data_IF_324113743125
#
_entry.id   IF_324113743125
#
_cell.length_a   1.000
_cell.length_b   1.000
_cell.length_c   1.000
_cell.angle_alpha   90.00
_cell.angle_beta   90.00
_cell.angle_gamma   90.00
#
_symmetry.space_group_name_H-M   'P 1'
#
loop_
_entity.id
_entity.type
_entity.pdbx_description
1 polymer ?
#
# COMPACT_ATOMS: atom_id res chain seq x y z
N UNK A 1 -27.35 -53.35 28.76
CA UNK A 1 -28.33 -52.05 28.20
C UNK A 1 -27.31 -50.90 29.17
N UNK A 2 -27.01 -50.04 28.25
CA UNK A 2 -26.20 -48.76 28.53
C UNK A 2 -27.11 -48.44 29.56
N UNK A 3 -26.84 -47.97 30.42
CA UNK A 3 -26.99 -47.12 31.83
C UNK A 3 -27.73 -45.09 31.49
N UNK A 4 -29.06 -44.91 31.90
CA UNK A 4 -29.44 -43.44 31.97
C UNK A 4 -28.12 -41.83 31.54
N UNK A 5 -26.85 -42.78 32.13
CA UNK A 5 -26.15 -41.75 32.23
C UNK A 5 -25.17 -41.56 31.05
N UNK A 6 -24.68 -42.70 30.61
CA UNK A 6 -24.47 -42.64 29.25
C UNK A 6 -25.14 -42.20 28.10
N UNK A 7 -26.29 -42.65 28.00
CA UNK A 7 -27.29 -41.50 27.00
C UNK A 7 -27.30 -40.73 27.45
N UNK A 8 -27.42 -39.73 28.63
CA UNK A 8 -27.12 -38.38 28.58
C UNK A 8 -25.99 -37.90 28.05
N UNK A 9 -24.71 -38.41 28.30
CA UNK A 9 -23.57 -37.89 28.04
C UNK A 9 -23.46 -38.26 26.70
N UNK A 10 -23.64 -39.03 25.83
CA UNK A 10 -24.17 -39.23 23.98
C UNK A 10 -24.40 -37.94 24.07
N UNK A 11 -25.79 -37.83 24.47
CA UNK A 11 -26.84 -36.88 23.53
C UNK A 11 -25.96 -35.24 23.81
N UNK A 12 -25.09 -34.79 25.38
CA UNK A 12 -24.22 -33.72 25.41
C UNK A 12 -23.69 -33.13 24.41
N UNK A 13 -22.57 -34.60 23.82
CA UNK A 13 -21.48 -34.81 22.93
C UNK A 13 -22.31 -34.42 21.56
N UNK A 14 -23.34 -34.98 21.36
CA UNK A 14 -24.21 -34.57 19.72
C UNK A 14 -24.39 -33.43 19.89
N UNK A 15 -25.04 -33.24 20.60
CA UNK A 15 -25.29 -31.32 21.14
C UNK A 15 -24.16 -30.11 20.87
N UNK A 16 -23.47 -31.03 21.12
CA UNK A 16 -22.05 -29.95 21.13
C UNK A 16 -21.17 -29.71 19.69
N UNK A 17 -21.14 -30.99 19.39
CA UNK A 17 -20.82 -31.27 17.89
C UNK A 17 -21.35 -30.80 16.62
N UNK A 18 -23.73 -30.85 16.88
CA UNK A 18 -24.06 -29.54 15.63
C UNK A 18 -23.84 -28.41 16.14
N UNK A 19 -23.74 -27.55 17.80
CA UNK A 19 -23.08 -26.58 17.58
C UNK A 19 -21.72 -25.58 17.16
N UNK A 20 -21.49 -26.74 17.27
CA UNK A 20 -19.40 -26.06 16.44
C UNK A 20 -20.04 -26.42 15.07
N UNK A 21 -20.69 -27.44 14.26
CA UNK A 21 -20.81 -27.38 13.10
C UNK A 21 -21.61 -26.35 12.66
N UNK A 22 -22.79 -25.59 13.22
CA UNK A 22 -23.46 -24.70 13.21
C UNK A 22 -23.08 -23.19 12.58
N UNK A 23 -21.60 -23.11 13.56
CA UNK A 23 -20.75 -21.52 13.25
C UNK A 23 -19.79 -21.95 12.28
N UNK A 24 -19.96 -22.60 11.90
CA UNK A 24 -18.92 -22.49 10.01
C UNK A 24 -19.55 -21.98 8.83
N UNK A 25 -20.67 -21.69 8.44
CA UNK A 25 -21.28 -20.65 8.09
C UNK A 25 -20.61 -19.41 7.62
N UNK A 26 -19.24 -19.50 7.10
CA UNK A 26 -18.40 -17.93 6.87
C UNK A 26 -19.53 -17.90 5.35
N UNK A 27 -20.61 -16.79 5.36
CA UNK A 27 -21.36 -16.41 4.17
C UNK A 27 -20.28 -15.41 3.66
N UNK A 28 -19.61 -16.01 2.44
CA UNK A 28 -19.07 -15.20 1.37
C UNK A 28 -20.41 -14.28 1.01
N UNK A 29 -19.70 -13.13 1.63
CA UNK A 29 -20.77 -12.00 1.05
C UNK A 29 -20.20 -11.19 -0.11
N UNK A 30 -20.66 -11.56 -1.13
CA UNK A 30 -20.62 -10.70 -2.67
C UNK A 30 -21.65 -10.00 -2.59
N UNK A 31 -21.77 -8.51 -2.78
CA UNK A 31 -22.72 -7.80 -2.72
C UNK A 31 -23.50 -7.56 -3.59
N UNK A 32 -24.85 -8.42 -4.27
CA UNK A 32 -25.82 -8.01 -5.39
C UNK A 32 -26.33 -6.96 -5.53
N UNK A 33 -26.12 -6.10 -6.66
CA UNK A 33 -26.74 -4.98 -6.97
C UNK A 33 -27.32 -4.83 -8.11
N UNK A 34 -28.54 -4.93 -7.93
CA UNK A 34 -29.52 -4.07 -9.33
C UNK A 34 -29.37 -2.75 -9.61
N UNK A 35 -28.81 -2.45 -11.46
CA UNK A 35 -28.54 -0.98 -11.07
C UNK A 35 -29.19 -1.09 -12.84
N UNK A 36 -29.22 0.03 -13.37
CA UNK A 36 -29.29 0.58 -14.66
C UNK A 36 -28.43 1.12 -15.30
N UNK A 37 -28.03 0.75 -16.39
CA UNK A 37 -26.82 1.05 -17.22
C UNK A 37 -27.18 1.74 -18.74
N UNK A 38 -26.56 2.73 -19.25
CA UNK A 38 -26.98 3.43 -20.33
C UNK A 38 -26.01 3.60 -21.28
N UNK A 39 -25.90 3.15 -22.91
CA UNK A 39 -24.43 3.00 -23.69
C UNK A 39 -25.41 3.66 -24.93
N UNK A 40 -24.50 3.76 -26.14
CA UNK A 40 -24.77 3.99 -27.46
C UNK A 40 -25.03 2.20 -28.05
N UNK A 41 -24.42 1.48 -27.44
CA UNK A 41 -24.63 -0.07 -27.50
C UNK A 41 -25.03 -1.11 -26.19
N UNK A 42 -24.94 -1.83 -26.86
CA UNK A 42 -25.36 -3.07 -25.73
C UNK A 42 -24.19 -3.10 -24.71
N UNK A 43 -23.07 -3.26 -24.83
CA UNK A 43 -21.38 -3.32 -24.28
C UNK A 43 -21.45 -1.51 -23.30
N UNK A 44 -21.96 -0.85 -24.10
CA UNK A 44 -21.14 0.26 -23.39
C UNK A 44 -22.70 0.46 -22.40
N UNK A 45 -23.95 0.21 -22.64
CA UNK A 45 -24.66 0.28 -21.21
C UNK A 45 -24.20 -0.84 -20.06
N UNK A 46 -23.83 -1.84 -20.29
CA UNK A 46 -23.52 -2.77 -19.41
C UNK A 46 -21.96 -2.39 -19.01
N UNK A 47 -21.17 -2.21 -19.46
CA UNK A 47 -19.91 -1.31 -18.94
C UNK A 47 -20.57 -0.28 -17.87
N UNK A 48 -21.60 0.69 -17.96
CA UNK A 48 -22.06 1.96 -17.70
C UNK A 48 -22.88 1.44 -16.24
N UNK A 49 -23.46 0.09 -16.92
CA UNK A 49 -24.24 -0.72 -15.41
C UNK A 49 -23.25 -1.23 -14.37
N UNK A 50 -22.00 -1.79 -14.69
CA UNK A 50 -20.99 -2.41 -13.86
C UNK A 50 -20.34 -1.02 -13.33
N UNK A 51 -20.24 -0.27 -13.71
CA UNK A 51 -19.79 1.16 -13.11
C UNK A 51 -20.38 1.70 -11.90
N UNK A 52 -21.52 1.61 -12.24
CA UNK A 52 -23.00 1.96 -10.99
C UNK A 52 -22.92 1.32 -9.94
N UNK A 53 -23.22 -0.48 -10.38
CA UNK A 53 -22.44 -1.31 -9.27
C UNK A 53 -21.56 -0.54 -8.32
N UNK A 54 -19.87 -0.87 -8.83
CA UNK A 54 -19.32 -0.70 -7.90
C UNK A 54 -19.78 0.83 -7.38
N UNK A 55 -19.68 1.57 -8.02
CA UNK A 55 -20.08 3.30 -7.21
C UNK A 55 -21.22 3.24 -5.69
N UNK A 56 -22.16 2.28 -5.81
CA UNK A 56 -22.98 1.95 -5.03
C UNK A 56 -22.68 1.50 -4.06
N UNK A 57 -21.44 0.20 -4.31
CA UNK A 57 -21.19 -0.74 -3.42
C UNK A 57 -20.28 0.10 -2.39
N UNK A 58 -18.92 0.68 -3.28
CA UNK A 58 -18.48 1.43 -2.29
C UNK A 58 -18.56 3.00 -2.05
N UNK A 59 -20.27 3.37 -2.39
CA UNK A 59 -20.59 4.37 -1.58
C UNK A 59 -21.32 4.45 -0.04
N UNK A 60 -21.66 2.74 -0.52
CA UNK A 60 -22.24 1.72 0.39
C UNK A 60 -20.67 1.81 1.95
N UNK A 61 -19.85 1.75 1.42
CA UNK A 61 -18.55 1.23 1.95
C UNK A 61 -18.12 2.07 2.85
N UNK A 62 -18.26 3.52 2.15
CA UNK A 62 -17.41 4.71 2.87
C UNK A 62 -18.39 5.19 3.55
N UNK A 63 -19.78 5.48 3.21
CA UNK A 63 -20.56 5.99 4.22
C UNK A 63 -20.94 5.16 5.68
N UNK A 64 -20.26 3.90 5.32
CA UNK A 64 -20.46 2.75 6.65
C UNK A 64 -19.44 3.05 7.85
N UNK A 65 -18.17 3.88 7.32
CA UNK A 65 -17.04 3.83 7.77
C UNK A 65 -16.60 5.20 8.54
N UNK A 66 -17.66 6.36 8.29
CA UNK A 66 -17.93 7.48 8.65
C UNK A 66 -16.63 8.08 7.64
N UNK A 67 -16.36 8.36 6.73
CA UNK A 67 -15.34 8.82 5.80
C UNK A 67 -15.40 10.15 5.42
N UNK A 68 -14.72 10.73 5.11
CA UNK A 68 -14.72 12.58 4.47
C UNK A 68 -14.85 12.93 3.12
N UNK A 69 -15.38 14.08 2.21
CA UNK A 69 -15.72 14.02 1.20
C UNK A 69 -14.26 14.27 0.53
N UNK A 70 -13.22 14.36 0.61
CA UNK A 70 -11.85 14.24 0.16
C UNK A 70 -11.54 13.52 -0.55
N UNK A 71 -11.83 12.52 -1.10
CA UNK A 71 -11.43 11.25 -1.70
C UNK A 71 -12.14 10.87 -3.07
N UNK A 72 -12.89 12.69 -3.91
CA UNK A 72 -13.59 12.09 -5.20
C UNK A 72 -12.75 11.96 -6.49
N UNK A 73 -11.19 12.22 -6.16
CA UNK A 73 -10.47 11.84 -7.66
C UNK A 73 -9.78 10.82 -7.54
N UNK A 74 -9.53 10.31 -6.13
CA UNK A 74 -9.12 8.77 -6.04
C UNK A 74 -10.04 7.54 -6.60
N UNK A 75 -11.40 8.25 -5.96
CA UNK A 75 -12.47 7.16 -6.29
C UNK A 75 -12.96 6.85 -8.14
N UNK A 76 -12.48 8.52 -8.75
CA UNK A 76 -12.81 8.54 -9.67
C UNK A 76 -12.23 7.25 -11.12
N UNK A 77 -10.62 6.94 -10.15
CA UNK A 77 -10.08 5.73 -11.45
C UNK A 77 -10.57 4.78 -11.34
N UNK A 78 -11.13 4.15 -9.27
CA UNK A 78 -11.59 2.95 -8.82
C UNK A 78 -12.78 2.72 -9.69
N UNK A 79 -13.59 4.05 -10.07
CA UNK A 79 -14.99 3.60 -11.18
C UNK A 79 -14.43 3.64 -12.56
N UNK A 80 -13.49 4.03 -13.08
CA UNK A 80 -12.82 3.62 -14.15
C UNK A 80 -12.39 2.30 -14.71
N UNK A 81 -12.04 1.77 -13.73
CA UNK A 81 -11.70 0.59 -13.32
C UNK A 81 -12.42 -0.56 -12.99
N UNK A 82 -13.88 -0.33 -13.08
CA UNK A 82 -14.85 -0.80 -12.54
C UNK A 82 -15.27 -2.43 -12.79
N UNK A 83 -14.89 -2.67 -14.21
CA UNK A 83 -15.07 -3.82 -14.79
C UNK A 83 -14.14 -4.59 -13.81
N UNK A 84 -12.99 -4.81 -13.33
CA UNK A 84 -12.27 -5.25 -12.69
C UNK A 84 -12.79 -5.86 -11.17
N UNK A 85 -13.53 -5.34 -10.68
CA UNK A 85 -14.67 -5.45 -9.43
C UNK A 85 -15.48 -6.26 -9.55
N UNK A 86 -15.73 -6.51 -10.76
CA UNK A 86 -17.43 -7.30 -11.13
C UNK A 86 -16.87 -8.99 -11.15
N UNK A 87 -17.50 -9.68 -10.65
CA UNK A 87 -17.47 -11.23 -10.97
C UNK A 87 -18.28 -11.57 -11.81
N UNK A 88 -19.71 -11.02 -11.95
CA UNK A 88 -20.71 -11.60 -12.68
C UNK A 88 -21.45 -10.86 -12.89
N UNK A 89 -22.60 -10.31 -14.71
CA UNK A 89 -22.95 -9.65 -14.55
C UNK A 89 -24.46 -10.67 -15.51
N UNK A 90 -25.66 -10.57 -14.44
CA UNK A 90 -26.78 -11.00 -14.74
C UNK A 90 -27.67 -10.08 -15.39
N UNK A 91 -28.10 -9.71 -16.74
CA UNK A 91 -29.17 -8.90 -17.61
C UNK A 91 -30.31 -9.80 -16.53
N UNK A 92 -31.26 -8.86 -16.46
CA UNK A 92 -32.96 -8.69 -15.97
C UNK A 92 -33.72 -8.00 -17.44
N UNK A 93 -33.18 -7.16 -17.70
CA UNK A 93 -33.94 -6.28 -18.92
C UNK A 93 -33.13 -5.82 -19.84
N UNK A 94 -33.18 -5.90 -20.88
CA UNK A 94 -32.73 -4.74 -22.05
C UNK A 94 -33.88 -4.61 -22.81
N UNK A 95 -33.20 -3.03 -23.48
CA UNK A 95 -34.05 -2.12 -24.52
C UNK A 95 -33.72 -1.05 -25.23
N UNK A 96 -33.82 -1.25 -26.19
CA UNK A 96 -33.53 0.01 -26.81
C UNK A 96 -34.19 1.04 -26.96
N UNK A 97 -33.81 2.33 -26.26
CA UNK A 97 -34.66 3.56 -26.12
C UNK A 97 -34.43 4.52 -27.22
N UNK A 98 -33.74 4.82 -27.88
CA UNK A 98 -33.81 4.89 -29.49
C UNK A 98 -32.99 4.79 -30.44
N UNK A 99 -32.56 5.32 -32.01
CA UNK A 99 -31.05 4.96 -32.80
C UNK A 99 -29.89 4.68 -31.84
N UNK A 100 -29.77 5.68 -30.93
CA UNK A 100 -28.54 5.82 -30.46
C UNK A 100 -28.09 5.43 -28.90
N UNK A 101 -29.61 4.70 -28.43
CA UNK A 101 -29.74 4.75 -26.45
C UNK A 101 -29.85 3.36 -26.53
N UNK A 102 -28.94 2.74 -25.69
CA UNK A 102 -29.50 1.41 -25.16
C UNK A 102 -29.85 1.33 -23.84
N UNK A 103 -30.59 0.48 -23.15
CA UNK A 103 -30.84 0.48 -21.70
C UNK A 103 -30.19 -0.97 -21.19
N UNK A 104 -29.69 -1.22 -20.18
CA UNK A 104 -29.43 -2.56 -19.68
C UNK A 104 -30.04 -2.16 -18.43
N UNK A 105 -30.70 -2.94 -17.60
CA UNK A 105 -31.25 -3.68 -16.10
C UNK A 105 -30.53 -4.57 -16.25
N UNK A 106 -29.57 -4.91 -15.19
CA UNK A 106 -28.74 -5.80 -15.06
C UNK A 106 -28.56 -5.74 -13.06
N UNK A 107 -28.35 -7.20 -12.69
CA UNK A 107 -28.01 -7.72 -11.47
C UNK A 107 -26.39 -7.81 -11.34
N UNK A 108 -25.91 -6.75 -10.91
CA UNK A 108 -24.11 -7.23 -10.88
C UNK A 108 -23.70 -7.52 -9.32
N UNK A 109 -23.05 -8.40 -9.69
CA UNK A 109 -22.58 -9.21 -8.24
C UNK A 109 -20.86 -7.96 -8.24
N UNK A 110 -20.58 -7.87 -7.02
CA UNK A 110 -19.19 -7.13 -6.97
C UNK A 110 -18.41 -8.06 -5.85
N UNK A 111 -17.17 -7.84 -6.05
CA UNK A 111 -16.24 -8.78 -4.88
C UNK A 111 -15.81 -7.86 -4.09
N UNK A 112 -16.77 -7.90 -3.30
CA UNK A 112 -16.03 -7.33 -1.48
C UNK A 112 -15.54 -8.25 -0.60
N UNK A 113 -15.08 -9.28 -0.93
CA UNK A 113 -14.04 -10.10 -0.50
C UNK A 113 -13.08 -9.49 0.29
N UNK A 114 -12.45 -9.78 1.69
CA UNK A 114 -11.47 -8.68 2.21
C UNK A 114 -10.44 -8.95 1.52
N UNK A 115 -10.00 -10.08 0.43
CA UNK A 115 -8.59 -9.77 -0.23
C UNK A 115 -9.14 -9.55 -1.52
N UNK A 116 -10.26 -9.21 -2.08
CA UNK A 116 -10.81 -8.81 -3.17
C UNK A 116 -9.67 -7.44 -4.14
N UNK A 117 -9.49 -7.67 -5.10
CA UNK A 117 -8.70 -6.05 -5.95
C UNK A 117 -9.50 -4.84 -5.48
N UNK A 118 -10.72 -4.84 -5.48
CA UNK A 118 -11.45 -3.95 -4.91
C UNK A 118 -11.44 -2.84 -3.26
N UNK A 119 -11.49 -3.86 -2.55
CA UNK A 119 -11.04 -4.06 -0.97
C UNK A 119 -9.74 -3.19 -0.97
N UNK A 120 -9.04 -4.05 -1.33
CA UNK A 120 -7.40 -4.07 -1.51
C UNK A 120 -7.36 -2.08 -1.80
N UNK A 121 -7.97 -2.32 -2.59
CA UNK A 121 -7.67 -0.44 -3.45
C UNK A 121 -8.28 0.13 -2.51
N UNK A 122 -9.97 0.17 -2.28
CA UNK A 122 -10.31 1.36 -0.98
C UNK A 122 -9.29 1.61 0.33
N UNK A 123 -9.05 0.02 0.80
CA UNK A 123 -8.21 -0.26 2.33
C UNK A 123 -6.83 0.85 1.92
N UNK A 124 -6.19 0.84 0.28
CA UNK A 124 -5.26 1.44 0.27
C UNK A 124 -5.15 3.05 0.28
N UNK A 125 -6.31 3.69 -1.01
CA UNK A 125 -6.90 4.86 -0.45
C UNK A 125 -7.03 5.34 0.65
N UNK A 126 -8.00 4.59 1.73
CA UNK A 126 -8.57 4.92 2.83
C UNK A 126 -7.40 4.73 4.07
N UNK A 127 -6.90 4.19 4.15
CA UNK A 127 -5.43 3.82 4.60
C UNK A 127 -3.94 4.32 5.13
N UNK A 128 -3.88 4.70 3.43
CA UNK A 128 -2.31 5.22 2.90
C UNK A 128 -2.55 6.56 2.39
N UNK A 129 -4.01 6.86 2.00
CA UNK A 129 -4.13 8.22 1.61
C UNK A 129 -2.99 8.75 0.06
N UNK A 130 -3.23 7.40 -0.73
CA UNK A 130 -2.62 7.09 -1.75
C UNK A 130 -1.03 7.57 -1.90
N UNK A 131 -0.32 7.40 -1.07
CA UNK A 131 1.25 7.71 -0.81
C UNK A 131 1.75 7.94 -1.87
N UNK A 132 2.81 9.04 -1.71
CA UNK A 132 3.77 9.54 -2.61
C UNK A 132 4.89 8.70 -2.80
N UNK A 133 5.32 7.60 -3.18
CA UNK A 133 5.91 6.95 -3.16
C UNK A 133 7.49 7.28 -4.12
N UNK A 134 8.90 7.48 -3.88
CA UNK A 134 9.86 7.48 -5.02
C UNK A 134 10.89 6.21 -4.79
N UNK A 135 11.30 5.84 -5.82
CA UNK A 135 11.63 4.48 -6.04
C UNK A 135 13.20 4.56 -6.54
N UNK A 136 13.62 4.43 -5.93
CA UNK A 136 15.51 4.70 -6.36
C UNK A 136 16.70 3.28 -6.13
N UNK A 137 16.68 2.73 -7.26
CA UNK A 137 17.55 1.50 -6.96
C UNK A 137 18.78 1.32 -7.46
N UNK A 138 19.74 1.50 -7.25
CA UNK A 138 21.49 0.87 -7.67
C UNK A 138 22.01 -0.33 -7.65
N UNK A 139 22.93 -0.62 -8.94
CA UNK A 139 23.28 -1.46 -8.99
C UNK A 139 24.42 -1.38 -8.87
N UNK A 140 24.94 -2.93 -7.54
CA UNK A 140 26.22 -2.61 -7.39
C UNK A 140 27.09 -3.90 -7.66
N UNK A 141 28.35 -3.25 -8.89
CA UNK A 141 28.44 -4.14 -9.39
C UNK A 141 29.93 -4.85 -9.09
N UNK A 142 30.70 -5.93 -9.44
CA UNK A 142 31.78 -6.51 -9.01
C UNK A 142 32.68 -6.13 -8.43
N UNK A 143 32.89 -4.92 -9.11
CA UNK A 143 33.90 -4.25 -7.89
C UNK A 143 33.61 -2.95 -6.96
N UNK A 144 32.35 -3.37 -6.58
CA UNK A 144 31.48 -2.92 -5.32
C UNK A 144 31.41 -0.80 -5.82
N UNK A 145 31.13 -0.91 -6.70
CA UNK A 145 30.90 0.87 -7.10
C UNK A 145 29.31 0.78 -7.23
N UNK A 146 28.52 1.80 -6.85
CA UNK A 146 27.28 1.32 -7.25
C UNK A 146 26.86 2.41 -8.55
N UNK A 147 26.10 2.03 -9.64
CA UNK A 147 25.88 2.72 -10.87
C UNK A 147 24.21 2.82 -10.54
N UNK A 148 23.84 3.56 -11.29
CA UNK A 148 22.20 3.37 -12.24
C UNK A 148 21.83 2.92 -13.03
N UNK A 149 21.07 2.01 -12.99
CA UNK A 149 20.32 1.63 -13.71
C UNK A 149 18.79 0.93 -13.77
N UNK A 150 18.35 2.12 -14.51
CA UNK A 150 16.55 2.11 -14.48
C UNK A 150 15.81 0.90 -14.50
N UNK A 151 16.78 -0.70 -14.89
CA UNK A 151 15.48 -1.51 -15.31
C UNK A 151 14.68 -1.85 -13.80
N UNK A 152 15.34 -2.43 -12.69
CA UNK A 152 15.01 -2.20 -11.35
C UNK A 152 13.82 -1.33 -11.16
N UNK A 153 14.27 -0.16 -11.50
CA UNK A 153 13.39 1.04 -10.81
C UNK A 153 12.11 1.00 -11.97
N UNK A 154 12.63 0.80 -13.05
CA UNK A 154 11.00 0.88 -13.80
C UNK A 154 10.45 -0.16 -13.55
N UNK A 155 10.71 -1.18 -13.50
CA UNK A 155 10.10 -2.79 -13.07
C UNK A 155 9.13 -2.61 -12.03
N UNK A 156 10.01 -2.04 -10.50
CA UNK A 156 8.89 -1.54 -9.78
C UNK A 156 7.79 -0.95 -9.46
N UNK A 157 8.27 0.27 -10.63
CA UNK A 157 7.38 1.71 -10.51
C UNK A 157 5.96 0.92 -11.40
N UNK A 158 6.11 0.55 -12.53
CA UNK A 158 5.14 -0.07 -13.42
C UNK A 158 4.37 -1.12 -12.37
N UNK A 159 4.95 -1.68 -11.55
CA UNK A 159 4.11 -2.90 -10.69
C UNK A 159 3.44 -2.10 -9.41
N UNK A 160 4.07 -1.43 -9.12
CA UNK A 160 3.12 -0.12 -8.16
C UNK A 160 1.90 0.24 -8.67
N UNK A 161 2.00 0.90 -9.88
CA UNK A 161 1.34 1.53 -10.31
C UNK A 161 0.05 0.59 -10.81
N UNK A 162 0.69 -0.61 -10.94
CA UNK A 162 -0.67 -1.69 -11.77
C UNK A 162 -1.05 -2.42 -10.62
N UNK A 163 -0.87 -2.01 -9.19
CA UNK A 163 -1.28 -2.41 -8.10
C UNK A 163 -1.59 -1.25 -7.70
N UNK A 164 -1.94 -0.35 -8.01
CA UNK A 164 -3.01 0.62 -8.05
C UNK A 164 -2.55 2.14 -6.95
N UNK A 165 -1.29 2.64 -7.32
CA UNK A 165 -1.02 3.81 -6.37
C UNK A 165 -0.96 4.20 -7.91
N UNK A 166 -1.25 5.77 -7.19
CA UNK A 166 -1.39 6.82 -8.47
C UNK A 166 0.01 7.52 -8.00
N UNK A 167 0.55 7.63 -7.47
CA UNK A 167 1.72 8.73 -6.78
C UNK A 167 2.99 8.05 -6.78
N UNK A 168 3.09 7.58 -7.87
CA UNK A 168 4.98 6.77 -7.95
C UNK A 168 5.48 7.89 -8.73
N UNK A 169 6.68 8.23 -8.11
CA UNK A 169 7.53 9.62 -8.49
C UNK A 169 8.68 8.67 -8.98
N UNK A 170 9.23 9.26 -10.00
CA UNK A 170 10.68 9.43 -10.52
C UNK A 170 11.61 9.68 -9.88
N UNK A 171 12.69 9.19 -9.32
CA UNK A 171 13.60 9.58 -8.00
C UNK A 171 14.55 10.73 -9.17
N UNK A 172 14.75 10.62 -10.37
CA UNK A 172 15.37 12.06 -11.13
C UNK A 172 14.48 12.81 -11.16
N UNK A 173 13.50 12.71 -11.27
CA UNK A 173 12.82 13.98 -10.93
C UNK A 173 12.36 14.83 -9.42
N UNK A 174 13.05 14.07 -8.56
CA UNK A 174 12.54 14.82 -6.83
C UNK A 174 14.26 15.44 -7.01
N UNK A 175 13.63 17.13 -6.83
CA UNK A 175 15.39 17.74 -6.91
C UNK A 175 16.27 17.04 -5.72
N UNK A 176 15.83 16.43 -4.82
CA UNK A 176 16.52 16.25 -3.74
C UNK A 176 17.45 15.09 -3.84
N UNK A 177 16.59 14.66 -4.56
CA UNK A 177 17.67 13.08 -4.97
C UNK A 177 18.48 12.83 -6.38
N UNK A 178 18.71 13.92 -7.07
CA UNK A 178 19.07 14.07 -8.42
C UNK A 178 20.34 14.43 -8.18
N UNK A 179 20.98 14.52 -6.72
CA UNK A 179 22.28 14.24 -6.52
C UNK A 179 22.70 13.10 -5.81
N UNK A 180 23.38 12.10 -6.78
CA UNK A 180 24.29 11.16 -6.43
C UNK A 180 24.97 11.20 -5.46
N UNK A 181 25.62 11.65 -5.04
CA UNK A 181 26.37 11.72 -3.34
C UNK A 181 25.27 11.47 -2.06
N UNK A 182 24.21 12.15 -2.77
CA UNK A 182 22.83 12.11 -1.62
C UNK A 182 22.23 9.80 -1.71
N UNK A 183 21.94 10.45 -2.87
CA UNK A 183 21.36 8.61 -2.55
C UNK A 183 22.73 8.01 -2.60
N UNK A 184 23.95 7.85 -2.89
CA UNK A 184 24.96 6.77 -2.18
C UNK A 184 24.58 7.52 -0.54
N UNK A 185 25.06 8.18 0.30
CA UNK A 185 24.87 8.36 1.38
C UNK A 185 23.57 7.70 2.11
N UNK A 186 22.21 8.11 1.03
CA UNK A 186 21.24 6.50 1.85
C UNK A 186 21.68 5.49 1.84
N UNK A 187 22.34 5.23 0.72
CA UNK A 187 22.66 3.41 0.70
C UNK A 187 23.82 3.30 1.47
N UNK A 188 24.60 4.08 2.16
CA UNK A 188 25.58 3.80 2.93
C UNK A 188 24.88 4.14 4.49
N UNK A 189 23.45 4.39 4.77
CA UNK A 189 22.72 4.29 6.22
C UNK A 189 23.14 5.71 6.50
N UNK A 190 23.61 6.82 5.97
CA UNK A 190 23.53 8.17 6.75
C UNK A 190 22.78 8.73 6.06
N UNK A 191 21.21 8.44 7.02
CA UNK A 191 20.10 8.66 6.45
C UNK A 191 19.84 9.89 7.12
N UNK A 192 20.75 11.16 8.12
CA UNK A 192 20.38 12.37 9.26
C UNK A 192 20.19 13.02 8.07
N UNK A 193 20.92 13.48 7.02
CA UNK A 193 21.40 14.58 6.04
C UNK A 193 19.87 15.04 5.57
N UNK A 194 19.28 13.77 4.71
CA UNK A 194 17.96 13.59 3.79
C UNK A 194 17.21 14.57 5.04
N UNK A 195 16.68 14.15 5.86
CA UNK A 195 15.58 14.89 6.87
C UNK A 195 15.51 16.01 7.32
N UNK A 196 16.33 16.96 6.84
CA UNK A 196 16.70 18.62 7.68
C UNK A 196 15.84 19.70 6.15
N UNK A 197 15.87 19.81 4.97
CA UNK A 197 15.96 20.53 3.99
C UNK A 197 15.19 20.49 2.92
N UNK A 198 14.77 19.16 2.85
CA UNK A 198 13.91 18.47 1.49
C UNK A 198 11.61 19.02 1.21
N UNK A 199 11.74 19.77 0.42
CA UNK A 199 10.04 20.08 0.31
C UNK A 199 9.58 19.04 0.40
N UNK A 200 8.93 18.10 0.83
CA UNK A 200 7.82 17.04 1.51
C UNK A 200 7.50 16.65 0.06
N UNK A 201 8.27 15.84 -0.73
CA UNK A 201 7.80 15.87 -1.79
C UNK A 201 7.17 14.05 -2.11
N UNK A 202 7.96 13.08 -0.82
CA UNK A 202 7.18 12.30 -0.72
C UNK A 202 6.53 11.51 0.82
N UNK A 203 6.01 10.48 0.48
CA UNK A 203 5.65 10.23 1.74
C UNK A 203 6.93 8.84 2.31
N UNK A 204 7.10 7.79 1.51
CA UNK A 204 7.76 6.51 1.26
C UNK A 204 8.99 7.20 0.01
N UNK A 205 9.60 6.53 1.11
CA UNK A 205 11.72 6.51 0.12
C UNK A 205 11.05 5.28 0.18
N UNK A 206 11.68 4.20 -1.01
CA UNK A 206 11.69 2.86 -1.42
C UNK A 206 13.66 3.14 -2.00
N UNK A 207 14.43 2.42 -1.16
CA UNK A 207 15.98 2.62 -1.30
C UNK A 207 16.07 1.28 -1.50
N UNK A 208 17.00 0.52 -2.89
CA UNK A 208 17.20 -0.58 -3.30
C UNK A 208 18.79 -0.75 -3.84
N UNK A 209 19.40 -2.03 -3.48
CA UNK A 209 20.57 -1.83 -4.51
C UNK A 209 20.61 -3.51 -4.33
N UNK A 210 21.03 -4.06 -5.94
CA UNK A 210 21.06 -5.17 -6.14
C UNK A 210 22.47 -5.51 -6.53
N UNK A 211 22.71 -7.01 -6.40
CA UNK A 211 23.94 -7.75 -7.11
C UNK A 211 23.80 -8.63 -8.13
N UNK A 212 24.62 -9.11 -9.33
CA UNK A 212 24.74 -10.23 -10.32
C UNK A 212 25.38 -10.93 -9.74
N UNK A 213 25.31 -12.16 -9.73
CA UNK A 213 26.17 -13.25 -9.90
C UNK A 213 25.82 -14.03 -11.23
N UNK A 214 26.63 -14.19 -11.99
CA UNK A 214 26.81 -14.90 -12.84
C UNK A 214 27.84 -16.23 -12.68
N UNK A 215 27.04 -17.53 -13.47
CA UNK A 215 27.46 -19.00 -13.75
C UNK A 215 27.13 -19.79 -15.04
N UNK A 216 27.77 -20.28 -15.17
CA UNK A 216 27.14 -21.32 -16.70
C UNK A 216 26.56 -22.80 -15.82
N UNK A 217 25.54 -23.52 -16.55
CA UNK A 217 24.82 -24.26 -16.50
C UNK A 217 25.65 -25.23 -17.00
N UNK A 218 25.81 -26.31 -16.17
CA UNK A 218 26.83 -27.65 -16.79
C UNK A 218 25.55 -28.82 -16.19
N UNK A 219 25.49 -29.59 -17.34
CA UNK A 219 24.69 -31.03 -17.24
C UNK A 219 25.37 -32.17 -17.34
N UNK A 220 25.32 -33.10 -16.77
CA UNK A 220 25.79 -34.38 -16.73
C UNK A 220 26.37 -34.95 -17.98
N UNK A 221 26.92 -35.56 -18.38
CA UNK A 221 27.79 -35.79 -19.76
C UNK A 221 27.22 -37.62 -20.00
N UNK A 222 26.79 -37.76 -20.04
CA UNK A 222 26.24 -39.30 -20.41
C UNK A 222 26.60 -39.82 -21.24
N UNK A 223 28.18 -39.45 -22.36
CA UNK A 223 28.74 -40.29 -23.22
C UNK A 223 30.29 -40.49 -22.36
N UNK A 224 30.67 -39.37 -21.64
CA UNK A 224 32.03 -39.86 -21.34
C UNK A 224 31.52 -39.17 -19.67
N UNK A 225 32.63 -39.28 -18.50
CA UNK A 225 32.72 -39.06 -17.45
C UNK A 225 32.77 -37.60 -17.08
N UNK A 226 31.79 -37.01 -16.73
CA UNK A 226 32.12 -35.22 -16.24
C UNK A 226 30.82 -34.55 -16.60
N UNK A 227 30.79 -33.42 -16.25
CA UNK A 227 30.08 -32.14 -16.84
C UNK A 227 30.23 -31.65 -18.65
N UNK A 228 29.33 -31.38 -19.00
CA UNK A 228 29.64 -30.59 -20.48
C UNK A 228 28.86 -29.33 -19.92
N UNK A 229 29.44 -28.25 -20.19
CA UNK A 229 28.73 -27.09 -19.96
C UNK A 229 28.22 -26.71 -21.32
N UNK A 230 26.99 -26.05 -20.89
CA UNK A 230 26.05 -25.57 -22.23
C UNK A 230 26.30 -24.58 -22.36
N UNK A 231 26.05 -23.46 -23.31
CA UNK A 231 25.86 -22.25 -23.81
C UNK A 231 24.66 -21.19 -23.10
N UNK A 232 24.08 -22.23 -21.95
CA UNK A 232 23.24 -21.37 -21.61
C UNK A 232 24.14 -20.83 -19.97
N UNK A 233 24.10 -19.67 -19.75
CA UNK A 233 24.13 -18.59 -18.85
C UNK A 233 23.09 -18.95 -17.65
N UNK A 234 23.42 -18.85 -16.23
CA UNK A 234 22.58 -18.97 -15.10
C UNK A 234 23.02 -17.31 -14.57
N UNK A 235 22.52 -16.21 -14.48
CA UNK A 235 22.36 -14.86 -13.38
C UNK A 235 21.51 -14.53 -12.29
N UNK A 236 22.15 -14.88 -10.73
CA UNK A 236 21.38 -14.82 -10.07
C UNK A 236 21.62 -12.79 -9.81
N UNK A 237 20.31 -12.48 -9.30
CA UNK A 237 19.92 -11.15 -9.09
C UNK A 237 19.38 -11.53 -7.73
N UNK A 238 20.41 -10.29 -6.95
CA UNK A 238 19.75 -10.47 -5.08
C UNK A 238 19.73 -9.10 -5.15
N UNK A 239 18.49 -8.53 -4.45
CA UNK A 239 17.95 -7.57 -4.54
C UNK A 239 17.20 -6.79 -3.18
N UNK A 240 18.18 -6.11 -2.84
CA UNK A 240 17.75 -5.87 -1.40
C UNK A 240 16.86 -4.59 -1.38
N UNK A 241 15.92 -4.29 -0.50
CA UNK A 241 14.78 -3.01 -0.36
C UNK A 241 14.90 -2.50 1.24
N UNK A 242 14.97 -0.95 1.13
CA UNK A 242 14.43 -0.71 2.55
C UNK A 242 13.13 -0.11 2.34
N UNK A 243 12.34 0.38 2.92
CA UNK A 243 11.24 0.93 2.61
C UNK A 243 11.49 2.18 4.01
N UNK A 244 11.43 3.03 3.77
CA UNK A 244 11.83 4.46 4.80
C UNK A 244 10.35 5.62 4.59
N UNK A 245 9.60 5.96 5.47
CA UNK A 245 9.37 6.72 5.85
C UNK A 245 10.36 7.97 5.73
N UNK A 246 9.92 8.96 4.44
CA UNK A 246 10.45 10.26 4.24
C UNK A 246 10.57 11.17 5.64
N UNK A 247 9.53 11.66 5.77
CA UNK A 247 9.80 12.77 7.43
C UNK A 247 10.44 12.00 8.44
N UNK A 248 10.07 10.87 9.08
CA UNK A 248 10.28 10.33 10.32
C UNK A 248 12.06 9.67 10.05
N UNK A 249 12.41 9.27 8.83
CA UNK A 249 13.31 8.20 8.91
C UNK A 249 13.10 6.81 9.14
N UNK A 250 11.91 6.42 9.72
CA UNK A 250 11.66 5.54 10.04
C UNK A 250 11.25 4.03 9.02
N UNK A 251 12.13 3.19 9.16
CA UNK A 251 11.95 1.79 8.42
C UNK A 251 10.52 1.23 8.31
N UNK A 252 9.52 1.50 7.93
CA UNK A 252 8.60 0.94 7.05
C UNK A 252 8.66 -0.64 6.88
N UNK A 253 9.91 -1.20 6.18
CA UNK A 253 9.97 -2.48 6.39
C UNK A 253 11.80 -2.88 5.27
N UNK A 254 12.02 -4.03 6.05
CA UNK A 254 13.27 -4.55 5.13
C UNK A 254 13.18 -5.82 4.12
N UNK A 255 13.49 -6.38 3.11
CA UNK A 255 13.42 -7.35 3.12
C UNK A 255 14.31 -7.53 1.91
N UNK A 256 14.72 -8.78 1.58
CA UNK A 256 15.50 -8.98 0.11
C UNK A 256 14.80 -9.76 -0.78
N UNK A 257 15.13 -10.12 -1.72
CA UNK A 257 14.66 -11.01 -2.78
C UNK A 257 15.73 -11.10 -3.84
N UNK A 258 15.57 -12.74 -4.73
CA UNK A 258 16.49 -13.05 -5.52
C UNK A 258 15.82 -13.14 -6.94
N UNK A 259 16.02 -13.03 -7.41
CA UNK A 259 15.53 -13.45 -9.14
C UNK A 259 16.25 -14.22 -10.23
N UNK A 260 16.23 -15.05 -10.62
CA UNK A 260 17.06 -15.90 -11.67
C UNK A 260 16.52 -16.08 -13.03
N UNK A 261 17.80 -15.64 -14.23
CA UNK A 261 17.85 -15.42 -15.62
C UNK A 261 18.57 -16.29 -16.09
N UNK A 262 18.41 -17.28 -16.73
CA UNK A 262 18.55 -18.00 -17.47
C UNK A 262 18.56 -18.06 -19.15
N UNK A 263 19.83 -17.93 -19.83
CA UNK A 263 19.93 -17.04 -21.09
C UNK A 263 20.88 -17.27 -21.60
N UNK A 264 20.77 -17.41 -23.12
CA UNK A 264 22.53 -17.62 -23.89
C UNK A 264 23.44 -16.15 -23.54
N UNK A 265 23.12 -15.59 -22.71
CA UNK A 265 24.29 -14.41 -22.95
C UNK A 265 24.06 -13.45 -21.13
N UNK A 266 24.92 -13.36 -21.17
CA UNK A 266 25.17 -12.59 -19.63
C UNK A 266 24.42 -11.80 -19.15
N UNK A 267 24.70 -10.66 -20.16
CA UNK A 267 23.44 -9.51 -20.37
C UNK A 267 22.12 -9.62 -20.27
N UNK A 268 20.92 -10.54 -20.83
CA UNK A 268 19.59 -10.92 -21.32
C UNK A 268 19.59 -12.38 -19.93
N UNK A 269 20.34 -12.71 -19.53
CA UNK A 269 19.97 -13.54 -18.16
C UNK A 269 20.28 -12.59 -17.20
N UNK A 270 20.98 -11.13 -16.81
CA UNK A 270 20.98 -10.54 -16.39
C UNK A 270 19.78 -9.50 -16.10
N UNK A 271 19.14 -9.05 -17.11
CA UNK A 271 18.03 -8.15 -17.39
C UNK A 271 16.99 -9.36 -16.60
N UNK A 272 16.72 -10.45 -17.18
CA UNK A 272 15.94 -11.62 -16.82
C UNK A 272 15.72 -11.70 -15.03
N UNK A 273 17.02 -11.97 -14.78
CA UNK A 273 16.78 -11.56 -13.39
C UNK A 273 16.91 -10.73 -12.51
N UNK A 274 17.17 -9.35 -12.87
CA UNK A 274 16.97 -8.55 -12.36
C UNK A 274 15.31 -7.96 -12.52
N UNK A 275 14.50 -8.51 -13.32
CA UNK A 275 13.24 -7.97 -13.72
C UNK A 275 12.18 -8.97 -12.69
N UNK A 276 12.52 -9.97 -12.64
CA UNK A 276 12.27 -11.30 -11.95
C UNK A 276 12.30 -10.93 -10.00
N UNK A 277 13.57 -10.57 -10.09
CA UNK A 277 13.99 -10.19 -8.32
C UNK A 277 12.91 -8.46 -8.11
N UNK A 278 12.84 -7.80 -8.86
CA UNK A 278 12.07 -6.48 -9.43
C UNK A 278 10.90 -6.84 -8.88
N UNK A 279 10.27 -7.94 -9.76
CA UNK A 279 8.86 -8.01 -9.51
C UNK A 279 8.55 -8.66 -7.87
N UNK A 280 9.33 -9.39 -7.74
CA UNK A 280 8.71 -10.24 -6.29
C UNK A 280 8.87 -9.09 -5.18
N UNK A 281 9.98 -8.19 -5.44
CA UNK A 281 10.16 -7.08 -4.58
C UNK A 281 8.56 -6.14 -5.16
N UNK A 282 8.01 -5.93 -5.71
CA UNK A 282 6.94 -4.61 -5.73
C UNK A 282 5.94 -5.45 -4.57
N UNK A 283 5.86 -6.92 -4.91
CA UNK A 283 4.62 -7.77 -4.20
C UNK A 283 5.00 -7.34 -2.86
N UNK A 284 6.39 -7.77 -2.48
CA UNK A 284 6.44 -7.64 -0.53
C UNK A 284 6.77 -6.05 -0.28
N UNK A 285 6.74 -4.99 -0.89
CA UNK A 285 6.27 -3.74 -1.12
C UNK A 285 5.12 -3.31 -0.82
N UNK A 286 4.52 -3.97 -1.53
CA UNK A 286 2.93 -3.77 -1.49
C UNK A 286 2.12 -4.27 -0.45
N UNK A 287 2.87 -5.18 0.15
CA UNK A 287 2.62 -5.95 1.40
C UNK A 287 2.85 -5.06 2.54
N UNK A 288 3.96 -4.76 2.15
CA UNK A 288 4.58 -3.86 3.46
C UNK A 288 4.06 -2.85 3.71
N UNK A 289 3.97 -1.57 2.58
CA UNK A 289 2.96 -0.87 2.93
C UNK A 289 1.37 -0.35 2.75
N UNK A 290 0.65 -1.57 2.53
CA UNK A 290 -0.85 -2.03 3.29
C UNK A 290 -0.45 -2.14 4.73
N UNK A 291 0.15 -3.40 4.66
CA UNK A 291 0.91 -3.70 6.62
C UNK A 291 1.34 -2.28 7.73
N UNK A 292 1.83 -1.31 6.85
CA UNK A 292 2.02 -0.23 7.24
C UNK A 292 1.15 0.99 7.46
N UNK A 293 0.30 1.14 6.57
CA UNK A 293 -1.45 1.60 6.65
C UNK A 293 -2.14 0.89 7.25
N UNK A 294 -1.96 -0.63 7.73
CA UNK A 294 -3.36 -0.67 9.03
C UNK A 294 -2.65 -0.56 10.47
N UNK A 295 -1.14 -0.35 10.76
CA UNK A 295 -0.74 -0.67 12.09
C UNK A 295 -1.31 0.89 12.06
N UNK A 296 -1.11 2.10 10.85
CA UNK A 296 -1.32 3.26 11.35
C UNK A 296 -2.47 3.91 11.90
N UNK A 297 -3.56 2.85 12.22
CA UNK A 297 -4.78 3.51 13.01
C UNK A 297 -4.71 3.16 14.28
N UNK A 298 -3.66 2.80 14.45
CA UNK A 298 -2.99 2.76 16.12
C UNK A 298 -2.08 4.15 16.51
N UNK A 299 -1.77 4.92 15.89
CA UNK A 299 -0.99 6.18 15.91
C UNK A 299 -0.29 6.86 14.84
N UNK A 300 -0.92 8.04 14.78
CA UNK A 300 0.11 9.71 14.18
C UNK A 300 1.11 9.97 14.93
N UNK A 301 1.94 9.55 14.44
CA UNK A 301 3.31 10.89 15.14
C UNK A 301 2.96 11.87 14.62
N UNK A 302 3.21 12.60 15.66
CA UNK A 302 3.14 14.57 15.86
C UNK A 302 4.69 14.98 16.20
N UNK A 303 5.42 15.61 15.57
CA UNK A 303 6.57 15.86 16.07
C UNK A 303 6.34 17.65 16.40
N UNK A 304 6.25 18.17 17.26
CA UNK A 304 6.08 19.78 17.75
C UNK A 304 7.22 20.35 18.10
N UNK A 305 7.29 21.52 17.71
CA UNK A 305 8.63 22.57 17.94
C UNK A 305 7.92 23.64 18.43
N UNK A 306 8.26 23.92 19.35
CA UNK A 306 7.18 25.02 20.35
C UNK A 306 8.67 26.49 20.64
N UNK A 307 8.17 27.77 20.98
CA UNK A 307 9.17 28.75 20.90
C UNK A 307 9.48 28.69 22.58
N UNK A 308 8.89 28.25 23.19
CA UNK A 308 9.07 27.62 24.89
C UNK A 308 8.40 26.39 25.67
N UNK A 309 8.53 25.89 26.31
CA UNK A 309 8.52 24.73 26.80
C UNK A 309 7.06 24.67 27.71
N UNK A 310 6.77 26.03 27.84
CA UNK A 310 5.36 25.92 28.65
C UNK A 310 4.02 25.81 27.63
N UNK A 311 4.44 26.63 26.34
CA UNK A 311 3.44 26.59 25.09
C UNK A 311 3.29 25.49 24.64
N UNK A 312 4.12 24.63 24.82
CA UNK A 312 4.48 23.15 24.36
C UNK A 312 3.37 22.05 24.98
N UNK A 313 3.69 22.53 26.15
CA UNK A 313 2.83 21.33 27.44
C UNK A 313 1.18 21.66 26.82
N UNK A 314 0.96 23.18 26.88
CA UNK A 314 -0.41 23.52 26.51
C UNK A 314 -1.07 22.95 25.85
N UNK A 315 -0.07 23.47 24.33
CA UNK A 315 -0.99 22.56 23.26
C UNK A 315 -0.64 20.94 23.10
N UNK A 316 0.11 20.26 24.21
CA UNK A 316 0.01 18.71 24.51
C UNK A 316 -1.06 18.79 24.97
N UNK A 317 -1.56 19.24 25.97
CA UNK A 317 -2.62 18.93 26.76
C UNK A 317 -4.32 19.50 25.91
N UNK A 318 -3.87 20.15 25.25
CA UNK A 318 -5.00 20.60 24.18
C UNK A 318 -5.38 19.66 23.52
N UNK A 319 -4.30 18.67 22.87
CA UNK A 319 -4.41 17.92 22.00
C UNK A 319 -4.87 16.16 22.92
N UNK A 320 -4.72 16.34 23.99
CA UNK A 320 -5.47 14.86 24.70
C UNK A 320 -6.48 15.35 25.22
N UNK A 321 -7.21 16.78 24.85
CA UNK A 321 -8.82 16.71 25.03
C UNK A 321 -9.53 16.87 24.45
N UNK A 322 -8.97 16.35 23.02
CA UNK A 322 -9.64 16.54 21.71
C UNK A 322 -10.59 15.61 21.38
N UNK A 323 -12.12 15.50 21.59
CA UNK A 323 -12.92 14.11 21.62
C UNK A 323 -12.35 13.19 20.62
N UNK A 324 -11.58 14.16 18.94
CA UNK A 324 -10.98 12.94 18.24
C UNK A 324 -9.68 12.04 18.66
N UNK A 325 -9.36 12.02 20.05
CA UNK A 325 -7.89 11.86 20.06
C UNK A 325 -7.99 10.74 21.32
N UNK A 326 -8.07 9.61 21.08
CA UNK A 326 -8.38 8.72 22.04
C UNK A 326 -7.29 8.46 23.17
N UNK A 327 -5.52 8.31 22.50
CA UNK A 327 -4.94 8.42 23.62
C UNK A 327 -3.75 9.77 22.83
N UNK A 328 -2.93 10.51 23.78
CA UNK A 328 -1.09 10.77 23.34
C UNK A 328 -0.36 10.22 24.13
N UNK A 329 0.42 9.26 23.45
CA UNK A 329 1.92 9.05 23.76
C UNK A 329 3.25 9.52 23.44
N UNK A 330 3.74 10.38 24.54
CA UNK A 330 5.39 11.09 24.90
C UNK A 330 6.14 10.10 24.32
N UNK A 331 6.58 10.43 23.47
CA UNK A 331 8.17 9.01 22.91
C UNK A 331 9.49 9.89 23.18
N UNK A 332 9.04 11.16 23.11
CA UNK A 332 10.71 12.19 23.20
C UNK A 332 10.14 13.70 23.46
N UNK A 333 10.44 14.00 24.65
CA UNK A 333 10.20 15.76 24.65
C UNK A 333 12.11 16.10 25.79
N UNK A 334 12.32 16.89 24.85
CA UNK A 334 13.44 17.65 25.50
C UNK A 334 13.37 19.19 24.81
N UNK A 335 13.31 20.30 25.92
CA UNK A 335 13.27 21.60 25.60
C UNK A 335 11.73 22.14 25.14
N UNK A 336 12.18 22.53 24.00
CA UNK A 336 11.06 23.59 23.16
C UNK A 336 10.65 22.27 22.07
N UNK A 337 11.03 20.96 22.14
CA UNK A 337 10.40 19.91 20.92
C UNK A 337 9.86 19.19 21.63
N UNK A 338 9.04 17.78 20.95
CA UNK A 338 8.32 16.84 21.72
C UNK A 338 7.88 15.72 19.93
N UNK A 339 8.32 14.79 20.22
CA UNK A 339 7.77 13.43 19.54
C UNK A 339 6.40 12.93 20.04
N UNK A 340 5.37 12.73 19.49
CA UNK A 340 3.83 12.40 20.14
C UNK A 340 3.30 11.06 19.42
N UNK A 341 3.14 10.30 19.57
CA UNK A 341 2.28 9.33 18.87
C UNK A 341 0.74 9.24 19.22
N UNK A 342 0.18 9.65 18.35
CA UNK A 342 -2.01 10.18 18.77
C UNK A 342 -2.57 9.27 18.60
N UNK A 343 -3.44 8.33 19.25
CA UNK A 343 -4.14 7.46 19.18
C UNK A 343 -5.40 8.29 18.40
N UNK A 344 -5.72 7.84 17.62
CA UNK A 344 -6.74 8.52 16.98
C UNK A 344 -7.63 8.03 15.77
N UNK A 345 -8.94 8.24 15.90
CA UNK A 345 -9.25 7.85 14.57
C UNK A 345 -9.47 8.69 13.65
N UNK A 346 -9.29 9.78 13.45
CA UNK A 346 -8.89 10.64 12.60
C UNK A 346 -7.31 10.92 12.26
N UNK A 347 -7.42 11.99 10.71
CA UNK A 347 -6.15 11.56 10.14
C UNK A 347 -5.42 12.68 10.54
N UNK A 348 -4.11 13.02 9.88
CA UNK A 348 -3.32 14.47 11.22
C UNK A 348 -3.68 15.92 10.45
N UNK A 349 -4.46 15.74 9.26
CA UNK A 349 -4.73 17.35 8.86
C UNK A 349 -6.29 17.43 9.77
N UNK A 350 -6.98 16.60 9.65
CA UNK A 350 -8.07 17.04 10.97
C UNK A 350 -7.81 16.98 12.21
N UNK A 351 -6.57 16.68 12.77
CA UNK A 351 -6.32 16.60 14.10
C UNK A 351 -5.76 18.25 14.37
N UNK A 352 -4.58 18.46 13.30
CA UNK A 352 -4.18 20.32 13.16
C UNK A 352 -5.45 21.13 13.18
N UNK A 353 -6.84 20.12 12.03
CA UNK A 353 -7.77 21.43 12.11
C UNK A 353 -8.16 21.79 13.39
N UNK A 354 -8.59 20.66 14.19
CA UNK A 354 -9.34 20.60 15.55
C UNK A 354 -8.18 21.49 16.54
N UNK A 355 -6.94 20.83 16.64
CA UNK A 355 -5.97 21.85 17.38
C UNK A 355 -5.75 22.97 17.38
N UNK A 356 -5.66 23.84 16.02
CA UNK A 356 -5.97 25.06 15.17
C UNK A 356 -7.10 25.72 16.45
N UNK A 357 -8.39 25.21 16.13
CA UNK A 357 -9.31 26.07 16.78
C UNK A 357 -9.75 25.71 18.49
N UNK A 358 -8.80 24.50 18.77
CA UNK A 358 -8.81 24.59 20.02
C UNK A 358 -7.93 25.21 20.97
N UNK A 359 -6.60 25.57 20.19
CA UNK A 359 -5.79 25.98 20.61
C UNK A 359 -5.43 27.30 20.93
N UNK A 360 -5.38 28.66 22.24
CA UNK A 360 -5.08 29.70 21.70
C UNK A 360 -3.63 30.27 21.14
N UNK A 361 -2.46 29.25 20.80
CA UNK A 361 -1.31 29.58 19.84
C UNK A 361 -1.54 29.44 18.74
N UNK A 362 -0.02 30.20 18.12
CA UNK A 362 -0.68 29.65 16.36
C UNK A 362 -0.04 28.22 16.32
N UNK A 363 -0.77 27.65 15.21
CA UNK A 363 0.13 26.54 15.07
C UNK A 363 0.30 26.40 13.37
N UNK A 364 1.34 26.82 12.81
CA UNK A 364 1.99 26.42 11.43
C UNK A 364 2.20 24.79 11.39
N UNK A 365 1.87 24.21 10.12
CA UNK A 365 2.24 22.82 9.84
C UNK A 365 3.49 23.40 9.14
N UNK A 366 4.62 22.54 9.36
CA UNK A 366 5.71 22.85 8.64
C UNK A 366 6.02 21.20 7.57
N UNK A 367 5.30 20.52 7.95
CA UNK A 367 4.77 18.75 6.95
C UNK A 367 3.54 18.10 7.41
N UNK A 368 3.31 17.45 6.54
CA UNK A 368 2.09 16.77 6.95
C UNK A 368 2.43 15.38 5.69
N UNK A 369 1.91 14.42 6.17
CA UNK A 369 1.70 13.16 5.82
C UNK A 369 0.69 12.04 6.19
N UNK A 370 0.07 11.71 5.43
CA UNK A 370 -0.55 10.27 5.53
C UNK A 370 -0.65 9.74 7.29
N UNK A 371 0.39 9.77 8.16
CA UNK A 371 0.43 9.24 9.37
C UNK A 371 1.18 10.05 10.06
N UNK A 372 1.41 11.25 9.88
CA UNK A 372 2.27 12.01 10.32
C UNK A 372 2.25 13.68 10.15
N UNK A 373 3.03 14.52 11.03
CA UNK A 373 2.54 15.99 10.65
C UNK A 373 3.90 16.79 12.02
N UNK A 374 4.81 17.31 11.31
CA UNK A 374 5.56 18.56 11.84
C UNK A 374 4.56 19.30 12.27
N UNK A 375 4.41 20.08 13.10
CA UNK A 375 3.88 21.37 13.75
C UNK A 375 4.73 22.56 14.20
N UNK A 376 5.06 23.46 14.33
CA UNK A 376 5.25 24.86 14.90
C UNK A 376 4.62 25.38 15.55
N UNK A 377 4.96 25.78 16.68
CA UNK A 377 4.01 26.45 17.53
C UNK A 377 4.49 27.94 17.99
N UNK A 378 3.24 29.20 18.18
CA UNK A 378 4.05 30.39 18.29
C UNK A 378 3.52 31.07 19.17
#
# INVERSE_FOLDING_TARGET
MPTSVEICRLLRIIAVIAGVCFFSLSTVMAQEVTVTGIGTDRDGALRDASRRAVEQVVGTFISSQTLMKDFAIELDEVYKNSQGFVKHVMVLNESRLDDTTYKVTAKVDVDTNPDAKLMDTLTMIMRLNDPRIVVAVLERNDEGQVVHNALAESTLNSRLLADGFSHVLDAAQVADLQNVPLLKNLYEGKRGELLGEADHAADFLVIGTYTKDAGKVSIPNYKESGMLETSIVNVKATLKIDVVSYNTGKIAGSFVVEGIGLENTISRAGDKAVSMAAQRAADKLTETLKAHGAKNVQGIEIIMTADNETILQQVIQTLRSLGAVNNVYIREQGGNRAVLTVDSSYKPHEIVGQLRKASACGIAVESMQSDSCQLRIT
#
